data_IF_103195838502
#
_entry.id   IF_103195838502
#
_cell.length_a   1.000
_cell.length_b   1.000
_cell.length_c   1.000
_cell.angle_alpha   90.00
_cell.angle_beta   90.00
_cell.angle_gamma   90.00
#
_symmetry.space_group_name_H-M   'P 1'
#
loop_
_entity.id
_entity.type
_entity.pdbx_description
1 polymer ?
#
# COMPACT_ATOMS: atom_id res chain seq x y z
N UNK A 1 -9.66 78.24 -4.11
CA UNK A 1 -9.92 77.10 -4.74
C UNK A 1 -9.58 75.95 -4.21
N UNK A 2 -10.35 75.68 -3.13
CA UNK A 2 -11.47 74.64 -2.83
C UNK A 2 -10.97 73.08 -2.73
N UNK A 3 -10.85 72.47 -1.50
CA UNK A 3 -11.14 71.68 -1.25
C UNK A 3 -11.49 70.11 -1.70
N UNK A 4 -11.10 68.77 -1.38
CA UNK A 4 -12.17 68.27 -0.50
C UNK A 4 -10.99 67.30 0.08
N UNK A 5 -12.10 66.77 1.41
CA UNK A 5 -11.61 65.43 2.23
C UNK A 5 -12.33 64.70 1.31
N UNK A 6 -11.76 63.38 1.16
CA UNK A 6 -12.54 61.89 1.17
C UNK A 6 -11.84 60.87 1.74
N UNK A 7 -12.64 60.83 3.24
CA UNK A 7 -12.38 59.59 3.89
C UNK A 7 -12.98 58.19 3.21
N UNK A 8 -12.08 57.23 2.82
CA UNK A 8 -12.44 56.05 2.76
C UNK A 8 -12.29 55.17 4.19
N UNK A 9 -13.19 54.49 3.92
CA UNK A 9 -13.83 54.09 5.14
C UNK A 9 -13.36 52.28 4.55
N UNK A 10 -12.66 51.79 5.84
CA UNK A 10 -11.90 50.52 5.75
C UNK A 10 -13.34 49.65 6.13
N UNK A 11 -13.69 48.99 5.18
CA UNK A 11 -15.03 47.91 5.48
C UNK A 11 -14.58 46.85 5.33
N UNK A 12 -13.69 46.27 7.10
CA UNK A 12 -13.70 44.60 7.18
C UNK A 12 -14.80 43.76 7.30
N UNK A 13 -14.88 43.47 6.19
CA UNK A 13 -15.45 41.94 5.78
C UNK A 13 -14.56 40.81 5.75
N UNK A 14 -14.39 40.05 6.76
CA UNK A 14 -13.96 38.44 6.62
C UNK A 14 -14.97 37.68 7.44
N UNK A 15 -15.26 36.66 6.73
CA UNK A 15 -15.95 35.17 6.67
C UNK A 15 -16.03 34.39 8.16
N UNK A 16 -17.45 34.61 8.28
CA UNK A 16 -17.47 33.42 8.95
C UNK A 16 -17.41 32.18 8.20
N UNK A 17 -16.31 31.24 8.79
CA UNK A 17 -15.74 29.78 8.75
C UNK A 17 -16.88 29.48 9.41
N UNK A 18 -18.31 28.76 8.63
CA UNK A 18 -19.12 27.53 8.66
C UNK A 18 -18.29 26.40 8.91
N UNK A 19 -17.91 25.93 10.25
CA UNK A 19 -17.19 24.59 10.09
C UNK A 19 -18.21 23.08 9.69
N UNK A 20 -17.63 22.86 8.54
CA UNK A 20 -18.00 21.74 8.07
C UNK A 20 -17.80 20.34 9.47
N UNK A 21 -18.08 19.99 10.26
CA UNK A 21 -17.60 19.06 10.76
C UNK A 21 -17.84 17.53 9.45
N UNK A 22 -16.52 17.22 9.27
CA UNK A 22 -16.65 16.14 8.62
C UNK A 22 -16.55 14.57 9.04
N UNK A 23 -17.60 13.74 8.79
CA UNK A 23 -18.55 12.69 9.12
C UNK A 23 -17.27 11.75 8.90
N UNK A 24 -16.93 11.34 10.02
CA UNK A 24 -15.35 10.08 9.79
C UNK A 24 -16.34 8.78 8.63
N UNK A 25 -15.30 9.16 7.63
CA UNK A 25 -15.93 7.94 6.45
C UNK A 25 -16.03 6.83 7.20
N UNK A 26 -16.97 5.69 7.10
CA UNK A 26 -17.21 4.53 7.56
C UNK A 26 -16.86 3.86 6.03
N UNK A 27 -15.38 2.49 6.69
CA UNK A 27 -15.34 1.73 5.83
C UNK A 27 -15.60 1.00 5.05
N UNK A 28 -15.77 1.20 3.59
CA UNK A 28 -16.57 0.20 2.86
C UNK A 28 -16.80 -1.23 2.89
N UNK A 29 -18.00 -2.08 2.66
CA UNK A 29 -17.54 -3.17 2.87
C UNK A 29 -17.18 -4.53 1.98
N UNK A 30 -16.34 -5.32 2.48
CA UNK A 30 -15.09 -5.74 1.56
C UNK A 30 -16.10 -6.65 0.42
N UNK A 31 -15.61 -6.61 -0.98
CA UNK A 31 -16.17 -7.23 -1.95
C UNK A 31 -15.97 -8.91 -2.15
N UNK A 32 -17.08 -9.40 -2.13
CA UNK A 32 -16.64 -10.79 -1.86
C UNK A 32 -15.68 -11.16 -3.02
N UNK A 33 -14.85 -12.08 -2.76
CA UNK A 33 -14.29 -12.92 -4.19
C UNK A 33 -12.92 -11.74 -4.70
N UNK A 34 -13.12 -10.52 -4.35
CA UNK A 34 -12.40 -9.39 -4.71
C UNK A 34 -11.00 -9.79 -3.47
N UNK A 35 -9.78 -8.66 -4.41
CA UNK A 35 -8.66 -8.66 -3.25
C UNK A 35 -8.39 -8.03 -2.28
N UNK A 36 -8.47 -8.77 -1.08
CA UNK A 36 -8.94 -7.53 -0.12
C UNK A 36 -7.62 -7.78 0.92
N UNK A 37 -7.69 -6.46 2.32
CA UNK A 37 -6.46 -6.28 2.71
C UNK A 37 -6.10 -7.21 3.96
N UNK A 38 -4.83 -7.92 4.20
CA UNK A 38 -4.90 -8.61 5.32
C UNK A 38 -3.37 -8.29 6.20
N UNK A 39 -4.05 -8.88 7.07
CA UNK A 39 -2.53 -8.07 8.07
C UNK A 39 -1.09 -8.96 7.64
N UNK A 40 0.09 -8.70 7.96
CA UNK A 40 1.15 -8.95 7.17
C UNK A 40 1.99 -9.99 8.35
N UNK A 41 1.17 -9.85 9.37
CA UNK A 41 1.39 -11.25 10.70
C UNK A 41 0.44 -11.91 10.34
N UNK A 42 -0.46 -12.27 9.52
CA UNK A 42 -1.05 -13.74 9.35
C UNK A 42 0.19 -14.53 8.99
N UNK A 43 -0.48 -15.56 9.37
CA UNK A 43 0.29 -17.11 9.65
C UNK A 43 0.43 -17.65 7.93
N UNK A 44 -0.55 -17.28 6.77
CA UNK A 44 -0.61 -17.83 5.59
C UNK A 44 0.02 -16.88 4.75
N UNK A 45 -0.14 -15.55 5.06
CA UNK A 45 0.84 -14.21 4.40
C UNK A 45 2.38 -14.49 5.17
N UNK A 46 2.60 -14.72 5.91
CA UNK A 46 4.39 -15.16 6.52
C UNK A 46 4.51 -16.30 5.21
N UNK A 47 4.01 -17.56 5.39
CA UNK A 47 4.18 -18.47 4.56
C UNK A 47 4.36 -17.66 3.11
N UNK A 48 3.43 -17.44 2.38
CA UNK A 48 3.23 -17.10 1.28
C UNK A 48 4.40 -16.07 0.62
N UNK A 49 4.70 -15.01 1.77
CA UNK A 49 6.23 -14.34 1.43
C UNK A 49 7.29 -15.38 1.75
N UNK A 50 7.55 -16.22 2.49
CA UNK A 50 8.90 -17.21 2.47
C UNK A 50 8.97 -17.97 1.41
N UNK A 51 7.83 -18.21 0.52
CA UNK A 51 8.17 -19.29 -0.24
C UNK A 51 7.97 -18.26 -1.57
N UNK A 52 7.97 -17.44 -1.54
CA UNK A 52 7.82 -15.81 -2.77
C UNK A 52 9.58 -15.85 -2.93
N UNK A 53 9.85 -15.27 -1.60
CA UNK A 53 11.26 -14.70 -1.25
C UNK A 53 12.27 -15.91 -1.67
N UNK A 54 12.00 -17.21 -1.42
CA UNK A 54 12.77 -18.82 -1.61
C UNK A 54 12.71 -18.76 -3.40
N UNK A 55 11.73 -18.66 -3.75
CA UNK A 55 11.38 -18.97 -5.28
C UNK A 55 12.12 -17.53 -6.19
N UNK A 56 12.04 -16.70 -5.75
CA UNK A 56 12.74 -15.42 -6.49
C UNK A 56 13.42 -15.77 -7.18
N UNK A 57 13.59 -14.50 -8.61
CA UNK A 57 14.27 -14.77 -9.88
C UNK A 57 15.60 -14.79 -9.67
N UNK A 58 15.84 -13.78 -8.48
CA UNK A 58 17.47 -13.53 -8.12
C UNK A 58 17.71 -14.13 -6.58
N UNK A 59 18.25 -14.59 -6.07
CA UNK A 59 19.04 -14.96 -4.36
C UNK A 59 18.73 -13.39 -3.72
N UNK A 60 17.72 -13.17 -2.96
CA UNK A 60 17.22 -11.99 -1.98
C UNK A 60 17.18 -12.40 -0.21
N UNK A 61 16.76 -11.57 0.00
CA UNK A 61 16.70 -11.64 1.53
C UNK A 61 15.31 -11.33 1.77
N UNK A 62 14.33 -11.54 2.50
CA UNK A 62 13.06 -10.68 3.08
C UNK A 62 13.69 -9.71 4.07
N UNK A 63 13.35 -8.45 4.15
CA UNK A 63 13.22 -7.61 5.12
C UNK A 63 12.07 -7.18 5.94
N UNK A 64 11.04 -6.63 5.64
CA UNK A 64 9.53 -6.51 5.85
C UNK A 64 8.88 -6.76 4.59
N UNK A 65 7.42 -7.15 5.31
CA UNK A 65 6.35 -7.28 4.73
C UNK A 65 5.77 -6.09 4.37
N UNK A 66 5.18 -5.18 3.80
CA UNK A 66 4.62 -4.14 4.03
C UNK A 66 3.00 -3.99 4.00
N UNK A 67 2.49 -4.76 3.06
CA UNK A 67 1.41 -4.58 2.50
C UNK A 67 1.21 -5.88 1.98
N UNK A 68 -0.04 -6.90 2.25
CA UNK A 68 -0.60 -8.24 1.97
C UNK A 68 -1.95 -7.83 1.28
N UNK A 69 -2.42 -8.67 0.55
CA UNK A 69 -3.76 -8.74 0.25
C UNK A 69 -4.03 -10.25 -0.22
N UNK A 70 -5.74 -10.73 0.19
CA UNK A 70 -5.84 -11.81 -0.29
C UNK A 70 -7.18 -11.77 -1.34
N UNK A 71 -7.02 -12.75 -1.64
CA UNK A 71 -8.47 -13.41 -2.75
C UNK A 71 -8.51 -14.68 -2.92
N UNK A 72 -10.17 -15.10 -2.44
CA UNK A 72 -10.30 -16.08 -2.17
C UNK A 72 -10.64 -16.55 -3.83
N UNK A 73 -10.33 -17.75 -3.97
CA UNK A 73 -10.63 -18.29 -5.56
C UNK A 73 -10.72 -19.89 -5.49
N UNK A 74 -10.24 -20.77 -6.64
CA UNK A 74 -10.26 -22.41 -6.08
C UNK A 74 -8.92 -22.34 -5.97
N UNK A 75 -8.83 -22.03 -4.53
CA UNK A 75 -7.49 -21.92 -3.62
C UNK A 75 -7.35 -20.10 -3.20
N UNK A 76 -6.09 -19.83 -2.67
CA UNK A 76 -6.25 -18.55 -2.24
C UNK A 76 -5.19 -17.76 -3.18
N UNK A 77 -4.87 -16.72 -3.83
CA UNK A 77 -4.47 -15.81 -4.15
C UNK A 77 -3.70 -14.52 -3.28
N UNK A 78 -2.21 -14.25 -2.95
CA UNK A 78 -1.76 -13.37 -2.29
C UNK A 78 -1.30 -12.49 -2.86
N UNK A 79 -1.54 -10.98 -2.59
CA UNK A 79 -1.16 -9.73 -3.96
C UNK A 79 0.30 -9.50 -2.72
N UNK A 80 2.06 -9.74 -2.57
CA UNK A 80 2.15 -9.02 -1.26
C UNK A 80 3.20 -7.77 -1.97
N UNK A 81 3.18 -6.28 -1.33
CA UNK A 81 4.26 -5.85 -1.33
C UNK A 81 5.41 -6.26 -0.36
N UNK A 82 6.87 -6.31 -1.04
CA UNK A 82 7.53 -6.79 -0.08
C UNK A 82 8.54 -5.75 -0.05
N UNK A 83 9.90 -5.44 1.30
CA UNK A 83 11.12 -5.07 0.96
C UNK A 83 11.96 -5.97 1.44
N UNK A 84 13.09 -6.26 0.28
CA UNK A 84 14.04 -6.74 0.00
C UNK A 84 15.50 -6.39 0.22
N UNK A 85 16.33 -7.39 0.48
CA UNK A 85 17.69 -7.00 0.53
C UNK A 85 18.68 -7.62 -0.63
N UNK A 86 19.18 -6.98 -1.93
CA UNK A 86 20.07 -8.10 -2.73
C UNK A 86 21.30 -8.60 -1.57
N UNK A 87 21.53 -9.89 -2.11
CA UNK A 87 23.22 -10.27 -1.63
C UNK A 87 24.10 -9.71 -1.73
N UNK A 88 24.41 -8.88 -2.90
CA UNK A 88 25.66 -8.12 -3.52
C UNK A 88 25.20 -6.82 -2.65
N UNK A 89 26.06 -5.89 -2.08
CA UNK A 89 25.72 -4.79 -1.81
C UNK A 89 26.25 -3.72 -2.44
N UNK A 90 25.50 -2.78 -3.27
CA UNK A 90 25.74 -1.91 -4.26
C UNK A 90 25.81 -0.75 -3.32
N UNK A 91 26.76 -0.13 -3.30
CA UNK A 91 27.51 1.22 -2.15
C UNK A 91 26.12 2.12 -1.49
N UNK A 92 24.97 2.06 -2.72
CA UNK A 92 23.75 2.12 -2.23
C UNK A 92 22.29 1.39 -1.93
N UNK A 93 22.84 0.50 -1.50
CA UNK A 93 21.13 -0.51 -1.58
C UNK A 93 20.55 0.07 -0.42
N UNK A 94 19.97 0.94 -0.59
CA UNK A 94 18.70 1.11 -0.21
C UNK A 94 17.51 -0.07 -0.53
N UNK A 95 17.31 -0.59 0.43
CA UNK A 95 16.13 -1.88 0.22
C UNK A 95 14.92 -1.64 -0.95
N UNK A 96 15.17 -2.98 -2.12
CA UNK A 96 14.23 -2.81 -2.85
C UNK A 96 12.66 -3.23 -2.51
N UNK A 97 11.98 -2.47 -3.43
CA UNK A 97 10.55 -3.17 -3.17
C UNK A 97 9.90 -4.24 -4.14
N UNK A 98 9.26 -4.81 -4.03
CA UNK A 98 9.10 -5.95 -4.94
C UNK A 98 7.30 -5.87 -4.74
N UNK A 99 6.86 -5.96 -6.02
CA UNK A 99 5.14 -7.37 -5.75
C UNK A 99 5.69 -8.13 -6.36
N UNK A 100 5.02 -9.16 -5.09
CA UNK A 100 5.03 -10.81 -5.74
C UNK A 100 3.85 -11.28 -5.42
N UNK A 101 3.22 -11.78 -6.47
CA UNK A 101 1.99 -12.81 -6.68
C UNK A 101 2.34 -14.25 -5.90
N UNK A 102 1.28 -14.83 -5.40
CA UNK A 102 1.66 -16.40 -5.10
C UNK A 102 0.16 -16.84 -4.99
N UNK A 103 0.22 -17.78 -6.05
CA UNK A 103 -1.09 -19.00 -5.88
C UNK A 103 -0.95 -20.21 -4.59
N UNK A 104 -1.58 -20.40 -3.53
CA UNK A 104 -1.86 -21.32 -2.96
C UNK A 104 -3.15 -22.05 -3.28
N UNK A 105 -3.07 -23.49 -3.80
CA UNK A 105 -3.88 -24.26 -4.48
C UNK A 105 -5.14 -25.07 -3.63
N UNK A 106 -6.01 -25.65 -3.43
CA UNK A 106 -6.73 -26.78 -3.00
C UNK A 106 -6.08 -27.83 -1.60
N UNK A 107 -4.62 -27.96 -2.29
CA UNK A 107 -3.65 -28.91 -1.75
C UNK A 107 -2.60 -28.23 -0.56
N UNK A 108 -2.88 -27.18 -0.38
CA UNK A 108 -1.82 -26.27 -0.21
C UNK A 108 -0.28 -26.19 -0.79
N UNK A 109 -0.58 -26.25 -1.65
CA UNK A 109 1.01 -26.15 -3.13
C UNK A 109 0.86 -24.65 -3.37
N UNK A 110 1.83 -24.08 -3.26
CA UNK A 110 2.38 -23.18 -3.78
C UNK A 110 3.06 -22.90 -5.20
N UNK A 111 2.41 -21.24 -5.63
CA UNK A 111 3.15 -21.25 -6.91
C UNK A 111 3.60 -19.54 -7.67
N UNK A 112 4.44 -19.02 -7.31
CA UNK A 112 4.94 -17.74 -7.82
C UNK A 112 4.25 -17.29 -8.86
N UNK A 113 3.33 -16.76 -9.00
CA UNK A 113 2.72 -16.48 -10.16
C UNK A 113 3.10 -14.91 -10.72
N UNK A 114 4.32 -13.90 -10.14
CA UNK A 114 4.23 -12.80 -10.35
C UNK A 114 5.64 -12.55 -9.44
N UNK A 115 6.69 -11.57 -10.22
CA UNK A 115 7.65 -11.28 -9.67
C UNK A 115 8.13 -9.88 -9.79
N UNK A 116 7.83 -8.73 -9.96
CA UNK A 116 8.28 -7.39 -10.36
C UNK A 116 8.83 -6.32 -9.12
N UNK A 117 9.36 -5.64 -9.88
CA UNK A 117 10.49 -4.76 -8.76
C UNK A 117 9.51 -3.34 -9.11
N UNK A 118 9.56 -2.86 -8.12
CA UNK A 118 8.25 -1.54 -7.74
C UNK A 118 8.87 -0.83 -7.40
N UNK A 119 8.45 1.03 -7.77
CA UNK A 119 8.73 2.11 -6.89
C UNK A 119 8.32 2.46 -5.17
N UNK A 120 6.95 1.56 -5.69
CA UNK A 120 6.00 1.93 -4.30
C UNK A 120 5.37 0.76 -4.39
N UNK A 121 4.50 0.99 -3.07
CA UNK A 121 3.10 -0.30 -2.61
C UNK A 121 2.14 0.37 -2.91
N UNK A 122 1.20 -0.28 -3.72
CA UNK A 122 -0.45 0.15 -3.66
C UNK A 122 -1.19 -0.51 -2.67
#
# INVERSE_FOLDING_TARGET
MTSVFSSLFFLFLTSATAGATQTPAQPAPPIVGGFQAVDVKDTDVQAAADFAVHNAPKPVSLKHILSARQQVVAGMNYSLCLRIKSPKPGLFARGHLVSAKVFKDLNAQYSLTAWTDVEACD
#
